data_IF_925803457962
#
_entry.id   IF_925803457962
#
_cell.length_a   1.000
_cell.length_b   1.000
_cell.length_c   1.000
_cell.angle_alpha   90.00
_cell.angle_beta   90.00
_cell.angle_gamma   90.00
#
_symmetry.space_group_name_H-M   'P 1'
#
loop_
_entity.id
_entity.type
_entity.pdbx_description
1 polymer ?
#
# COMPACT_ATOMS: atom_id res chain seq x y z
N UNK A 1 20.91 -26.04 -12.33
CA UNK A 1 20.71 -25.16 -13.25
C UNK A 1 20.34 -25.66 -14.38
N UNK A 2 20.61 -26.51 -15.40
CA UNK A 2 20.28 -26.83 -16.52
C UNK A 2 19.33 -27.86 -16.64
N UNK A 3 18.68 -28.65 -15.54
CA UNK A 3 17.33 -28.89 -15.11
C UNK A 3 16.07 -28.11 -14.89
N UNK A 4 16.98 -27.10 -14.46
CA UNK A 4 15.94 -25.42 -14.01
C UNK A 4 15.37 -25.18 -15.31
N UNK A 5 15.95 -25.04 -16.46
CA UNK A 5 16.21 -24.74 -17.65
C UNK A 5 14.95 -25.28 -18.53
N UNK A 6 15.53 -26.59 -18.20
CA UNK A 6 14.14 -27.65 -18.94
C UNK A 6 13.20 -26.96 -19.07
N UNK A 7 12.50 -26.92 -17.61
CA UNK A 7 10.66 -26.63 -17.56
C UNK A 7 10.39 -25.32 -17.96
N UNK A 8 11.48 -24.12 -18.11
CA UNK A 8 11.30 -23.12 -19.08
C UNK A 8 11.02 -22.99 -20.39
N UNK A 9 11.93 -23.90 -20.73
CA UNK A 9 12.21 -23.92 -22.50
C UNK A 9 11.06 -24.70 -22.91
N UNK A 10 10.97 -25.83 -22.59
CA UNK A 10 9.86 -27.00 -22.91
C UNK A 10 8.62 -27.19 -22.72
N UNK A 11 8.46 -25.86 -23.52
CA UNK A 11 6.69 -25.69 -23.63
C UNK A 11 6.23 -24.53 -24.66
N UNK A 12 6.59 -24.79 -25.82
CA UNK A 12 6.33 -23.68 -27.43
C UNK A 12 6.09 -24.67 -28.15
N UNK A 13 5.59 -25.61 -28.39
CA UNK A 13 5.43 -26.22 -29.97
C UNK A 13 4.20 -24.93 -30.50
N UNK A 14 5.03 -24.63 -32.05
CA UNK A 14 4.17 -23.60 -32.95
C UNK A 14 3.02 -24.59 -33.37
N UNK A 15 1.75 -24.22 -32.73
CA UNK A 15 0.94 -24.10 -33.23
C UNK A 15 -0.31 -23.74 -32.29
N UNK A 16 -0.69 -23.77 -31.58
CA UNK A 16 -1.68 -23.85 -30.68
C UNK A 16 -0.77 -23.14 -29.12
N UNK A 17 -1.73 -21.62 -28.55
CA UNK A 17 -0.87 -20.86 -27.52
C UNK A 17 -1.02 -22.02 -25.94
N UNK A 18 -1.75 -23.17 -26.06
CA UNK A 18 -1.70 -23.77 -24.96
C UNK A 18 -0.16 -24.58 -24.41
N UNK A 19 0.35 -24.02 -22.92
CA UNK A 19 1.52 -24.17 -22.69
C UNK A 19 1.14 -25.46 -22.50
N UNK A 20 2.00 -26.51 -22.55
CA UNK A 20 1.76 -28.05 -22.59
C UNK A 20 1.47 -28.13 -21.40
N UNK A 21 -0.10 -28.41 -20.99
CA UNK A 21 -0.71 -28.99 -19.62
C UNK A 21 0.76 -30.38 -19.58
N UNK A 22 1.34 -30.10 -17.91
CA UNK A 22 1.91 -31.26 -17.23
C UNK A 22 1.61 -31.78 -16.96
N UNK A 23 0.29 -31.98 -16.00
CA UNK A 23 -0.83 -32.65 -15.40
C UNK A 23 -1.90 -31.90 -15.72
N UNK A 24 -3.40 -33.21 -15.53
CA UNK A 24 -4.86 -32.36 -14.95
C UNK A 24 -4.83 -31.96 -14.25
N UNK A 25 -4.84 -30.96 -13.52
CA UNK A 25 -5.05 -30.04 -12.03
C UNK A 25 -6.47 -30.39 -11.59
N UNK A 26 -7.14 -30.49 -12.39
CA UNK A 26 -8.56 -31.00 -11.80
C UNK A 26 -8.81 -32.36 -11.28
N UNK A 27 -7.99 -32.92 -11.66
CA UNK A 27 -7.98 -34.67 -11.35
C UNK A 27 -7.61 -34.47 -9.58
N UNK A 28 -8.21 -35.18 -8.51
CA UNK A 28 -7.79 -35.85 -7.32
C UNK A 28 -6.59 -35.88 -6.97
N UNK A 29 -6.13 -36.72 -7.86
CA UNK A 29 -4.65 -37.43 -7.55
C UNK A 29 -3.45 -36.29 -7.54
N UNK A 30 -3.77 -35.17 -8.30
CA UNK A 30 -2.64 -34.01 -8.42
C UNK A 30 -2.48 -33.98 -6.93
N UNK A 31 -4.07 -33.03 -6.33
CA UNK A 31 -4.27 -32.85 -4.90
C UNK A 31 -3.63 -33.52 -3.62
N UNK A 32 -4.01 -35.15 -4.05
CA UNK A 32 -2.95 -35.94 -2.94
C UNK A 32 -2.04 -36.36 -3.14
N UNK A 33 -1.29 -35.31 -2.74
CA UNK A 33 0.32 -35.42 -3.07
C UNK A 33 0.78 -34.29 -2.13
N UNK A 34 1.87 -35.67 -0.98
CA UNK A 34 2.39 -35.21 -0.46
C UNK A 34 3.23 -33.87 -0.05
N UNK A 35 3.87 -33.29 -1.57
CA UNK A 35 4.23 -31.70 -1.90
C UNK A 35 2.95 -30.88 -1.46
N UNK A 36 1.59 -30.88 -1.99
CA UNK A 36 0.26 -30.33 -2.04
C UNK A 36 0.14 -30.16 -0.10
N UNK A 37 0.46 -31.30 0.57
CA UNK A 37 0.17 -31.43 1.65
C UNK A 37 1.35 -30.08 2.76
N UNK A 38 2.24 -30.31 2.35
CA UNK A 38 3.83 -29.64 2.56
C UNK A 38 3.50 -27.89 1.80
N UNK A 39 2.89 -27.59 0.95
CA UNK A 39 2.72 -25.90 0.59
C UNK A 39 1.87 -25.64 1.13
N UNK A 40 0.46 -26.44 1.59
CA UNK A 40 -0.92 -26.00 2.25
C UNK A 40 -0.01 -25.61 3.82
N UNK A 41 0.91 -26.74 4.52
CA UNK A 41 1.17 -26.14 6.26
C UNK A 41 1.70 -25.33 5.78
N UNK A 42 2.59 -25.43 5.23
CA UNK A 42 3.48 -23.52 5.12
C UNK A 42 2.67 -22.46 5.04
N UNK A 43 1.77 -22.17 3.81
CA UNK A 43 0.60 -20.80 3.82
C UNK A 43 -0.71 -21.33 4.96
N UNK A 44 -0.55 -21.88 5.41
CA UNK A 44 -1.47 -22.72 6.81
C UNK A 44 -0.33 -21.76 8.33
N UNK A 45 0.72 -22.04 8.47
CA UNK A 45 1.36 -21.33 9.18
C UNK A 45 1.72 -20.01 8.87
N UNK A 46 2.03 -19.54 7.70
CA UNK A 46 1.97 -18.14 7.72
C UNK A 46 0.80 -17.26 8.05
N UNK A 47 -0.57 -17.88 7.67
CA UNK A 47 -1.63 -17.40 7.84
C UNK A 47 -2.41 -17.45 9.43
N UNK A 48 -1.33 -18.28 10.00
CA UNK A 48 -1.62 -18.02 11.62
C UNK A 48 -0.92 -17.40 12.35
N UNK A 49 0.38 -17.70 11.83
CA UNK A 49 1.20 -16.63 12.25
C UNK A 49 0.87 -14.85 11.95
N UNK A 50 0.39 -14.74 11.13
CA UNK A 50 -0.34 -12.71 10.52
C UNK A 50 -1.55 -12.85 11.28
N UNK A 51 -2.57 -14.06 11.60
CA UNK A 51 -3.49 -13.88 12.42
C UNK A 51 -2.95 -13.40 13.72
N UNK A 52 -2.26 -14.47 14.30
CA UNK A 52 -1.68 -14.32 15.68
C UNK A 52 -1.41 -12.64 16.06
N UNK A 53 -0.06 -12.06 15.14
CA UNK A 53 0.32 -10.69 14.87
C UNK A 53 -0.75 -9.54 14.85
N UNK A 54 -1.63 -9.81 14.45
CA UNK A 54 -2.83 -8.99 14.08
C UNK A 54 -3.35 -8.69 15.32
N UNK A 55 -3.79 -10.26 16.25
CA UNK A 55 -4.55 -10.30 17.30
C UNK A 55 -3.65 -9.22 18.56
N UNK A 56 -2.25 -9.77 18.60
CA UNK A 56 -1.13 -9.21 19.21
C UNK A 56 -1.51 -7.90 19.43
N UNK A 57 -1.06 -7.23 18.00
CA UNK A 57 -1.12 -5.61 17.86
C UNK A 57 -1.75 -4.54 17.66
N UNK A 58 -3.32 -5.47 17.35
CA UNK A 58 -4.38 -4.91 16.99
C UNK A 58 -5.71 -5.14 18.09
N UNK A 59 -5.53 -6.46 18.21
CA UNK A 59 -6.78 -6.87 19.34
C UNK A 59 -6.46 -6.77 20.80
N UNK A 60 -5.27 -7.18 21.41
CA UNK A 60 -5.15 -6.98 22.51
C UNK A 60 -4.43 -5.60 23.55
N UNK A 61 -3.88 -4.75 22.95
CA UNK A 61 -3.59 -3.18 22.60
C UNK A 61 -5.17 -2.90 23.52
N UNK A 62 -6.41 -2.53 22.69
CA UNK A 62 -7.32 -2.12 23.08
C UNK A 62 -7.48 -2.61 24.72
N UNK A 63 -8.00 -4.40 24.78
CA UNK A 63 -8.29 -4.86 26.14
C UNK A 63 -7.64 -4.21 27.45
N UNK A 64 -6.16 -4.03 27.39
CA UNK A 64 -5.27 -3.89 28.45
C UNK A 64 -5.40 -1.90 28.91
N UNK A 65 -5.76 -1.65 27.80
CA UNK A 65 -5.70 0.54 27.98
C UNK A 65 -6.73 0.93 28.42
N UNK A 66 -7.89 0.17 29.06
CA UNK A 66 -8.98 1.04 29.72
C UNK A 66 -8.73 1.28 31.49
N UNK A 67 -7.60 0.73 31.52
CA UNK A 67 -7.27 0.92 32.98
C UNK A 67 -5.60 1.49 33.72
N UNK A 68 -5.17 2.03 32.79
CA UNK A 68 -3.91 2.85 33.51
C UNK A 68 -3.73 4.22 32.27
N UNK A 69 -4.03 5.20 33.24
CA UNK A 69 -3.10 6.73 32.67
C UNK A 69 -1.97 6.52 32.60
N UNK A 70 -2.35 7.91 31.48
CA UNK A 70 -1.12 9.34 30.51
C UNK A 70 0.30 8.78 31.47
N UNK A 71 1.03 8.23 29.96
CA UNK A 71 2.39 8.00 29.84
C UNK A 71 2.15 8.24 27.97
N UNK A 72 2.60 9.27 27.25
CA UNK A 72 2.69 9.45 25.77
C UNK A 72 4.05 8.38 25.75
N UNK A 73 3.65 7.33 25.62
CA UNK A 73 4.24 6.19 24.91
C UNK A 73 3.42 6.41 23.22
N UNK A 74 3.73 6.79 21.88
CA UNK A 74 3.27 7.04 20.76
C UNK A 74 3.18 5.56 20.23
N UNK A 75 1.99 4.78 20.33
CA UNK A 75 1.35 3.79 20.80
C UNK A 75 1.88 3.05 18.96
N UNK A 76 3.01 2.46 19.19
CA UNK A 76 3.56 2.03 18.00
C UNK A 76 2.07 1.67 16.79
N UNK A 77 1.30 1.99 15.76
CA UNK A 77 -0.01 1.76 14.98
C UNK A 77 -0.81 2.63 15.36
N UNK A 78 -0.39 3.38 15.89
CA UNK A 78 -1.81 4.89 15.94
C UNK A 78 -1.57 5.84 14.87
N UNK A 79 -2.74 5.50 13.90
CA UNK A 79 -2.88 6.60 12.80
C UNK A 79 -3.44 8.03 12.70
N UNK A 80 -2.70 9.04 13.08
CA UNK A 80 -3.12 10.19 12.88
C UNK A 80 -3.90 10.63 11.54
N UNK A 81 -5.33 11.00 11.72
CA UNK A 81 -5.95 11.39 10.86
C UNK A 81 -5.64 12.31 10.03
N UNK A 82 -4.51 13.16 10.40
CA UNK A 82 -4.02 14.39 9.78
C UNK A 82 -2.90 13.83 8.94
N UNK A 83 -2.22 12.72 9.01
CA UNK A 83 -1.19 12.25 8.66
C UNK A 83 -1.91 11.13 7.13
N UNK A 84 -2.86 11.09 6.96
CA UNK A 84 -3.76 11.09 5.94
C UNK A 84 -3.79 11.51 4.19
N UNK A 85 -3.71 13.02 5.14
CA UNK A 85 -3.28 13.89 3.68
C UNK A 85 -2.51 14.91 3.94
N UNK A 86 -1.77 15.05 5.35
CA UNK A 86 0.00 16.16 5.07
C UNK A 86 0.61 14.91 4.32
N UNK A 87 1.51 16.17 3.80
CA UNK A 87 2.64 15.95 3.14
C UNK A 87 3.98 15.72 4.05
N UNK A 88 5.28 14.89 3.42
CA UNK A 88 5.96 14.51 4.27
C UNK A 88 6.53 15.74 5.00
N UNK A 89 7.17 16.78 4.12
CA UNK A 89 7.51 18.10 3.82
C UNK A 89 6.65 19.29 4.69
N UNK A 90 7.02 20.44 5.59
CA UNK A 90 5.74 21.01 5.77
C UNK A 90 5.66 22.37 4.42
N UNK A 91 7.06 22.11 4.08
CA UNK A 91 7.13 23.41 2.90
C UNK A 91 6.21 22.58 1.96
N UNK A 92 5.75 21.61 1.25
CA UNK A 92 5.25 20.53 0.20
C UNK A 92 3.49 21.10 0.58
N UNK A 93 2.47 22.18 0.01
CA UNK A 93 1.50 22.50 0.15
C UNK A 93 0.42 20.84 0.03
N UNK A 94 -0.45 20.88 0.86
CA UNK A 94 -1.29 19.67 0.30
C UNK A 94 -2.36 19.04 -0.68
N UNK A 95 -2.41 20.41 -1.27
CA UNK A 95 -2.76 20.37 -2.55
C UNK A 95 -2.09 19.48 -3.98
N UNK A 96 -0.35 19.74 -3.43
CA UNK A 96 0.81 18.68 -4.52
C UNK A 96 0.47 17.70 -4.57
N UNK A 97 0.30 16.86 -3.21
CA UNK A 97 -0.28 15.36 -2.69
C UNK A 97 -1.00 15.11 -3.16
N UNK A 98 -2.19 16.20 -3.31
CA UNK A 98 -3.59 15.63 -3.75
C UNK A 98 -3.37 15.75 -5.70
N UNK A 99 -2.74 16.77 -6.06
CA UNK A 99 -2.71 16.58 -7.78
C UNK A 99 -1.81 15.38 -8.37
N UNK A 100 -1.04 15.28 -7.45
CA UNK A 100 -0.26 13.72 -7.43
C UNK A 100 -0.74 12.47 -7.75
N UNK A 101 -1.71 12.65 -6.66
CA UNK A 101 -2.37 11.38 -6.39
C UNK A 101 -3.94 10.91 -7.11
N UNK A 102 -4.11 12.19 -7.52
CA UNK A 102 -5.34 11.96 -9.00
C UNK A 102 -4.56 12.06 -10.18
N UNK A 103 -3.71 12.45 -10.69
CA UNK A 103 -2.52 12.08 -11.48
C UNK A 103 -2.23 10.38 -12.12
N UNK A 104 -1.92 9.89 -10.96
CA UNK A 104 -1.53 8.51 -10.44
C UNK A 104 -2.94 7.53 -10.49
N UNK A 105 -3.72 8.23 -9.75
CA UNK A 105 -5.05 7.36 -10.09
C UNK A 105 -5.43 7.57 -11.86
N UNK A 106 -5.27 8.61 -12.13
CA UNK A 106 -5.83 8.46 -14.04
C UNK A 106 -4.96 7.57 -14.74
N UNK A 107 -4.37 7.37 -14.47
CA UNK A 107 -2.95 7.07 -15.22
C UNK A 107 -3.13 5.65 -14.58
N UNK A 108 -2.99 5.13 -13.66
CA UNK A 108 -3.68 3.86 -13.01
C UNK A 108 -4.91 2.90 -13.67
N UNK A 109 -5.93 3.70 -12.98
CA UNK A 109 -7.01 3.17 -13.89
C UNK A 109 -6.97 3.36 -15.56
N UNK A 110 -6.39 4.40 -16.46
CA UNK A 110 -6.09 4.22 -17.40
C UNK A 110 -5.33 3.10 -17.92
N UNK A 111 -4.61 2.36 -17.44
CA UNK A 111 -3.94 1.50 -17.31
C UNK A 111 -4.29 -0.24 -17.08
N UNK A 112 -5.47 0.15 -16.13
CA UNK A 112 -5.69 -1.17 -15.70
C UNK A 112 -7.09 -1.28 -16.77
N UNK A 113 -7.72 -0.47 -17.28
CA UNK A 113 -9.00 -0.71 -18.42
C UNK A 113 -7.97 -1.18 -19.84
N UNK A 114 -6.86 -0.40 -20.10
CA UNK A 114 -6.13 -0.81 -21.41
C UNK A 114 -6.21 -2.46 -21.09
N UNK A 115 -5.75 -2.80 -20.18
CA UNK A 115 -5.32 -4.16 -19.98
C UNK A 115 -6.63 -5.12 -20.00
N UNK A 116 -7.67 -4.93 -19.23
CA UNK A 116 -8.55 -5.25 -19.13
C UNK A 116 -9.51 -5.25 -20.92
N UNK A 117 -9.21 -4.32 -21.60
CA UNK A 117 -9.69 -4.24 -22.61
C UNK A 117 -9.25 -5.26 -23.61
N UNK A 118 -7.94 -5.12 -23.83
CA UNK A 118 -7.22 -6.24 -24.36
C UNK A 118 -7.17 -7.46 -24.52
N UNK A 119 -7.22 -7.68 -22.50
CA UNK A 119 -6.91 -9.07 -22.24
C UNK A 119 -8.21 -9.53 -21.84
N UNK A 120 -9.22 -9.14 -21.89
CA UNK A 120 -10.38 -9.49 -21.15
C UNK A 120 -10.14 -9.88 -19.41
N UNK A 121 -11.29 -10.05 -18.57
CA UNK A 121 -11.40 -10.49 -17.45
C UNK A 121 -10.29 -11.09 -17.07
N UNK A 122 -9.49 -12.02 -18.05
CA UNK A 122 -8.76 -13.82 -17.37
C UNK A 122 -7.38 -12.71 -17.12
N UNK A 123 -7.40 -12.07 -17.33
CA UNK A 123 -5.49 -10.90 -16.52
C UNK A 123 -6.16 -11.40 -15.16
N UNK A 124 -7.38 -11.15 -14.19
CA UNK A 124 -7.11 -11.54 -13.00
C UNK A 124 -6.71 -12.72 -12.60
N UNK A 125 -5.91 -13.49 -13.29
CA UNK A 125 -5.68 -14.80 -13.25
C UNK A 125 -3.99 -14.61 -12.46
N UNK A 126 -3.18 -13.41 -13.07
CA UNK A 126 -2.11 -13.28 -12.45
C UNK A 126 -2.35 -12.45 -11.16
N UNK A 127 -0.64 -12.50 -10.52
CA UNK A 127 -0.94 -11.76 -8.55
C UNK A 127 -0.31 -10.39 -9.71
N UNK A 128 0.23 -10.13 -10.18
CA UNK A 128 0.65 -8.66 -10.99
C UNK A 128 -0.65 -7.81 -10.91
N UNK A 129 -1.84 -8.34 -11.76
CA UNK A 129 -2.97 -7.70 -11.58
C UNK A 129 -3.69 -7.42 -10.46
N UNK A 130 -3.69 -8.47 -9.50
CA UNK A 130 -3.98 -7.98 -7.85
C UNK A 130 -3.57 -6.86 -7.77
N UNK A 131 -2.03 -6.90 -7.91
CA UNK A 131 -1.25 -5.83 -7.09
C UNK A 131 -1.73 -4.59 -7.60
N UNK A 132 -1.60 -4.46 -9.22
CA UNK A 132 -2.12 -3.29 -9.77
C UNK A 132 -3.61 -2.49 -9.27
N UNK A 133 -4.66 -3.55 -9.53
CA UNK A 133 -5.96 -3.17 -8.60
C UNK A 133 -5.56 -2.59 -7.31
N UNK A 134 -5.03 -3.85 -6.82
CA UNK A 134 -4.89 -3.02 -5.17
C UNK A 134 -4.31 -1.55 -4.70
N UNK A 135 -3.49 -1.31 -5.50
CA UNK A 135 -2.82 0.47 -5.89
C UNK A 135 -3.88 1.08 -6.05
N UNK A 136 -4.54 0.94 -7.28
CA UNK A 136 -5.26 1.74 -8.05
C UNK A 136 -6.50 2.03 -6.81
N UNK A 137 -6.99 0.79 -6.19
CA UNK A 137 -7.84 1.03 -5.13
C UNK A 137 -7.15 1.82 -3.99
N UNK A 138 -6.11 2.02 -3.99
CA UNK A 138 -5.43 2.65 -2.65
C UNK A 138 -5.19 4.09 -2.87
N UNK A 139 -5.03 4.22 -4.45
CA UNK A 139 -4.73 5.53 -4.51
C UNK A 139 -6.30 6.51 -5.11
N UNK A 140 -6.99 5.66 -5.39
CA UNK A 140 -8.89 6.24 -5.06
C UNK A 140 -9.24 6.71 -3.83
N UNK A 141 -8.71 5.77 -2.68
CA UNK A 141 -8.99 6.07 -1.05
C UNK A 141 -7.96 7.36 -0.68
N UNK A 142 -6.84 7.37 -0.58
CA UNK A 142 -5.82 8.50 -0.68
C UNK A 142 -6.53 9.62 -1.28
N UNK A 143 -6.86 9.33 -2.77
CA UNK A 143 -7.74 10.65 -3.41
C UNK A 143 -8.23 11.48 -2.39
N UNK A 144 -9.63 10.58 -2.29
CA UNK A 144 -10.83 10.95 -1.54
C UNK A 144 -10.42 11.41 -0.10
N UNK A 145 -10.00 10.89 0.69
CA UNK A 145 -9.04 11.74 1.65
C UNK A 145 -8.24 13.38 1.64
N UNK A 146 -7.29 12.97 0.37
CA UNK A 146 -6.49 14.33 -0.04
C UNK A 146 -7.50 15.20 -0.07
N UNK A 147 -8.75 14.86 -0.88
CA UNK A 147 -9.84 16.10 -1.08
C UNK A 147 -10.71 16.27 0.38
N UNK A 148 -10.71 15.11 1.18
CA UNK A 148 -11.85 15.82 2.30
C UNK A 148 -10.57 16.65 2.80
N UNK A 149 -9.27 16.08 3.46
CA UNK A 149 -8.50 16.88 4.13
C UNK A 149 -8.66 18.36 3.67
N UNK A 150 -8.48 18.33 2.30
CA UNK A 150 -8.48 19.99 1.46
C UNK A 150 -9.68 20.56 1.48
N UNK A 151 -10.71 20.06 1.50
CA UNK A 151 -11.87 20.62 1.56
C UNK A 151 -12.36 21.55 3.01
N UNK A 152 -11.85 20.76 3.82
CA UNK A 152 -11.27 21.01 5.58
C UNK A 152 -11.21 21.86 6.05
N UNK A 153 -9.35 22.11 5.55
CA UNK A 153 -8.41 23.05 5.44
C UNK A 153 -8.89 24.31 4.85
N UNK A 154 -9.76 24.40 3.74
CA UNK A 154 -10.43 25.06 3.08
C UNK A 154 -11.97 25.88 4.06
N UNK A 155 -12.27 25.59 4.07
CA UNK A 155 -13.66 25.57 5.26
C UNK A 155 -13.30 26.59 6.36
N UNK A 156 -12.23 25.64 7.14
CA UNK A 156 -11.47 26.55 8.44
C UNK A 156 -10.76 28.16 7.85
N UNK A 157 -10.15 27.79 6.84
CA UNK A 157 -9.66 29.21 6.32
C UNK A 157 -11.09 30.31 6.26
N UNK A 158 -11.99 29.56 5.55
CA UNK A 158 -13.55 30.50 5.26
C UNK A 158 -14.28 30.73 6.83
N UNK A 159 -14.33 30.31 7.62
CA UNK A 159 -14.64 30.10 8.65
C UNK A 159 -14.00 31.24 9.77
N UNK A 160 -12.84 31.05 9.40
CA UNK A 160 -11.58 32.18 10.68
C UNK A 160 -11.73 33.17 9.59
N UNK A 161 -11.83 33.69 7.83
CA UNK A 161 -12.21 35.01 7.76
C UNK A 161 -13.08 35.36 7.78
N UNK A 162 -14.47 34.95 7.64
CA UNK A 162 -15.75 35.24 8.11
C UNK A 162 -15.76 35.62 9.82
N UNK A 163 -14.87 34.97 10.75
CA UNK A 163 -14.97 35.65 12.28
C UNK A 163 -13.93 36.84 12.22
N UNK A 164 -13.07 36.92 11.61
CA UNK A 164 -12.31 38.23 12.13
C UNK A 164 -13.00 39.21 11.08
N UNK A 165 -13.70 39.05 9.73
CA UNK A 165 -14.64 40.53 9.19
C UNK A 165 -15.43 40.75 10.35
N UNK A 166 -15.86 39.70 11.11
CA UNK A 166 -16.99 40.09 11.81
C UNK A 166 -16.62 41.05 12.71
N UNK A 167 -15.18 40.50 13.54
CA UNK A 167 -14.29 41.29 14.68
C UNK A 167 -13.79 42.78 14.29
N UNK A 168 -13.66 43.27 13.02
CA UNK A 168 -13.63 44.06 12.69
C UNK A 168 -14.59 45.26 12.19
N UNK A 169 -15.85 44.26 12.08
CA UNK A 169 -16.79 45.21 12.03
C UNK A 169 -17.48 45.61 13.58
N UNK A 170 -17.43 45.18 14.28
CA UNK A 170 -17.61 45.67 15.71
C UNK A 170 -16.44 46.33 16.50
N UNK A 171 -14.93 46.55 15.91
CA UNK A 171 -14.74 47.49 16.41
C UNK A 171 -14.28 48.94 15.34
N UNK A 172 -15.27 48.97 14.61
CA UNK A 172 -15.34 50.37 13.67
C UNK A 172 -16.42 51.69 14.79
N UNK A 173 -15.74 52.30 15.12
CA UNK A 173 -16.69 53.72 15.83
C UNK A 173 -16.60 53.80 16.64
N UNK A 174 -16.01 54.30 17.58
CA UNK A 174 -15.83 55.26 19.00
C UNK A 174 -14.56 55.18 20.05
N UNK A 175 -14.12 56.71 19.26
CA UNK A 175 -12.81 57.05 20.24
C UNK A 175 -13.38 58.91 20.50
N UNK A 176 -13.46 59.19 21.58
CA UNK A 176 -13.60 60.43 22.09
C UNK A 176 -12.31 60.78 22.80
N UNK A 177 -12.01 62.05 22.49
CA UNK A 177 -10.66 62.55 23.01
C UNK A 177 -10.72 62.95 24.50
N UNK A 178 -9.71 62.10 25.25
CA UNK A 178 -9.14 62.33 26.28
C UNK A 178 -7.62 62.37 26.76
N UNK A 179 -7.30 63.43 27.04
CA UNK A 179 -6.09 63.85 27.34
C UNK A 179 -5.60 63.07 28.69
N UNK A 180 -4.11 62.54 28.92
CA UNK A 180 -3.29 62.40 30.31
C UNK A 180 -3.92 61.45 31.50
N UNK A 181 -3.27 60.67 31.25
CA UNK A 181 -2.51 59.75 32.66
C UNK A 181 -2.18 58.66 32.38
N UNK A 182 -1.18 57.85 32.51
CA UNK A 182 -0.51 56.58 32.33
C UNK A 182 -0.85 55.40 32.62
N UNK A 183 -0.77 54.15 32.20
CA UNK A 183 -0.98 53.29 32.72
C UNK A 183 -0.45 52.00 32.04
N UNK A 184 0.83 51.38 32.61
CA UNK A 184 1.18 50.33 31.77
C UNK A 184 0.98 49.14 30.82
N UNK A 185 2.10 48.72 30.14
CA UNK A 185 1.98 47.70 29.91
C UNK A 185 1.14 46.61 29.07
N UNK A 186 0.30 46.81 28.28
CA UNK A 186 -0.46 45.64 27.26
C UNK A 186 -0.18 45.57 26.00
N UNK A 187 1.40 44.95 25.81
CA UNK A 187 1.62 43.84 24.93
C UNK A 187 1.73 42.58 25.67
N UNK A 188 0.92 42.03 26.01
CA UNK A 188 -0.10 40.95 26.42
C UNK A 188 -1.29 40.29 25.82
N UNK A 189 -1.92 40.06 24.93
CA UNK A 189 -2.79 39.56 24.53
C UNK A 189 -2.83 39.35 22.57
N UNK A 190 -2.00 38.91 22.49
CA UNK A 190 -1.61 38.29 20.65
C UNK A 190 -1.02 36.89 20.99
N UNK A 191 -1.59 36.15 22.10
CA UNK A 191 -1.70 34.86 22.19
C UNK A 191 -3.35 34.18 21.60
N UNK A 192 -3.27 34.31 19.93
CA UNK A 192 -4.33 33.80 19.82
C UNK A 192 -3.99 32.50 19.78
N UNK A 193 -4.76 31.35 20.88
CA UNK A 193 -4.62 30.02 21.16
C UNK A 193 -4.25 29.13 19.33
N UNK A 194 -2.69 28.93 19.60
CA UNK A 194 -2.51 27.52 19.05
C UNK A 194 -2.96 26.18 19.95
N UNK A 195 -4.34 26.02 19.97
CA UNK A 195 -4.72 24.75 20.80
C UNK A 195 -4.02 23.90 19.95
N UNK A 196 -3.16 22.99 20.79
CA UNK A 196 -2.55 21.99 20.92
C UNK A 196 -3.43 21.01 20.19
N UNK A 197 -2.81 21.15 18.43
CA UNK A 197 -4.05 19.91 17.68
C UNK A 197 -3.84 18.95 18.39
N UNK A 198 -4.88 18.52 19.05
CA UNK A 198 -5.05 16.96 20.49
C UNK A 198 -5.24 16.07 18.91
N UNK A 199 -3.93 14.93 18.88
CA UNK A 199 -4.16 14.32 17.73
C UNK A 199 -5.74 13.00 17.92
N UNK A 200 -6.54 14.11 16.61
CA UNK A 200 -7.79 13.17 16.13
C UNK A 200 -7.78 11.58 16.37
N UNK A 201 -7.25 10.74 16.91
CA UNK A 201 -7.38 9.17 16.15
C UNK A 201 -8.37 8.76 15.13
N UNK A 202 -7.10 8.27 13.87
CA UNK A 202 -8.18 8.47 12.76
C UNK A 202 -9.56 7.13 12.91
N UNK A 203 -10.31 7.71 12.25
CA UNK A 203 -11.56 6.57 12.37
C UNK A 203 -11.11 5.27 11.36
N UNK A 204 -12.23 4.49 11.67
CA UNK A 204 -11.52 3.05 10.91
C UNK A 204 -10.82 3.27 9.44
N UNK A 205 -11.29 4.57 8.67
CA UNK A 205 -10.88 4.97 7.35
C UNK A 205 -9.49 5.09 7.23
N UNK A 206 -8.57 5.41 8.63
CA UNK A 206 -7.43 5.67 8.47
C UNK A 206 -7.02 4.69 8.55
N UNK A 207 -7.12 4.18 9.38
CA UNK A 207 -6.44 2.25 10.08
C UNK A 207 -6.76 1.67 8.43
N UNK A 208 -7.82 1.63 7.84
CA UNK A 208 -8.10 1.20 6.51
C UNK A 208 -6.87 1.54 5.19
N UNK A 209 -6.72 2.70 5.21
CA UNK A 209 -5.84 3.28 4.26
C UNK A 209 -4.47 3.16 4.58
N UNK A 210 -3.94 3.31 5.83
CA UNK A 210 -2.70 2.72 6.06
C UNK A 210 -2.12 1.50 6.10
N UNK A 211 -3.40 0.14 6.40
CA UNK A 211 -3.28 -1.00 6.38
C UNK A 211 -3.06 -1.31 4.80
N UNK A 212 -3.94 -0.86 3.58
CA UNK A 212 -3.86 -0.81 2.32
C UNK A 212 -2.50 -0.18 1.92
N UNK A 213 -1.97 0.74 2.22
CA UNK A 213 -0.89 1.64 1.95
C UNK A 213 0.36 0.28 2.10
N UNK A 214 0.83 -0.40 3.11
CA UNK A 214 1.71 -1.46 3.73
C UNK A 214 1.34 -2.50 3.03
N UNK A 215 0.20 -3.24 2.58
CA UNK A 215 0.04 -4.08 2.09
C UNK A 215 0.30 -4.03 0.37
N UNK A 216 0.04 -2.83 -0.49
CA UNK A 216 0.78 -2.16 -1.46
C UNK A 216 1.99 -2.05 -1.67
N UNK A 217 2.52 -1.96 -0.54
CA UNK A 217 4.20 -1.85 -0.37
C UNK A 217 4.97 -3.15 -0.56
N UNK A 218 4.69 -3.80 -0.25
CA UNK A 218 5.21 -5.56 -0.02
C UNK A 218 4.79 -5.85 -0.74
N UNK A 219 3.59 -5.73 -1.66
CA UNK A 219 3.05 -6.15 -3.39
C UNK A 219 3.62 -5.34 -4.27
N UNK A 220 3.91 -4.48 -4.26
CA UNK A 220 4.65 -3.93 -5.66
C UNK A 220 6.20 -4.75 -5.52
N UNK A 221 6.91 -4.56 -4.25
CA UNK A 221 8.24 -4.71 -3.91
C UNK A 221 8.15 -6.19 -4.41
N UNK A 222 7.33 -7.36 -4.20
CA UNK A 222 7.33 -8.59 -4.46
C UNK A 222 7.65 -8.94 -6.15
N UNK A 223 5.93 -8.03 -6.23
CA UNK A 223 5.92 -8.55 -7.92
C UNK A 223 6.89 -7.49 -8.84
N UNK A 224 7.55 -6.77 -8.66
CA UNK A 224 8.53 -6.14 -9.21
C UNK A 224 10.12 -6.66 -9.21
N UNK A 225 10.20 -7.63 -8.28
CA UNK A 225 11.53 -7.99 -7.58
C UNK A 225 11.35 -9.52 -8.42
N UNK A 226 10.19 -9.93 -8.25
CA UNK A 226 10.26 -11.22 -8.92
C UNK A 226 9.93 -10.67 -10.89
N UNK A 227 9.46 -9.84 -10.74
CA UNK A 227 9.49 -9.74 -12.43
C UNK A 227 10.86 -9.37 -12.81
N UNK A 228 11.39 -8.33 -12.33
CA UNK A 228 12.76 -7.80 -12.84
C UNK A 228 13.67 -8.57 -12.79
N UNK A 229 14.25 -9.24 -11.35
CA UNK A 229 14.95 -10.40 -10.98
C UNK A 229 14.98 -11.78 -11.52
N UNK A 230 13.59 -12.65 -11.65
CA UNK A 230 13.62 -13.75 -12.02
C UNK A 230 12.78 -13.83 -13.43
N UNK A 231 11.66 -13.46 -13.73
CA UNK A 231 10.97 -13.75 -14.90
C UNK A 231 11.64 -12.61 -16.42
N UNK A 232 11.59 -11.66 -16.00
CA UNK A 232 12.11 -10.59 -16.88
C UNK A 232 13.60 -10.82 -17.87
N UNK A 233 14.49 -11.70 -17.61
CA UNK A 233 15.61 -11.95 -18.34
C UNK A 233 14.98 -13.10 -18.71
N UNK A 234 14.04 -14.32 -18.50
CA UNK A 234 13.96 -15.20 -19.08
C UNK A 234 12.61 -14.97 -20.41
N UNK A 235 12.41 -14.18 -20.57
CA UNK A 235 10.92 -13.49 -21.35
C UNK A 235 11.64 -13.33 -22.81
N UNK A 236 11.39 -14.61 -23.37
CA UNK A 236 11.63 -15.11 -24.81
C UNK A 236 10.49 -14.60 -25.73
N UNK A 237 10.86 -14.05 -27.26
CA UNK A 237 9.80 -13.32 -28.42
C UNK A 237 8.73 -13.90 -28.07
N UNK A 238 8.06 -13.73 -27.45
CA UNK A 238 6.46 -13.39 -28.14
C UNK A 238 5.77 -12.13 -27.89
N UNK A 239 5.07 -11.31 -28.54
CA UNK A 239 3.79 -10.09 -28.54
C UNK A 239 5.02 -9.06 -27.94
N UNK A 240 5.35 -8.20 -28.60
CA UNK A 240 5.71 -7.21 -27.82
C UNK A 240 4.81 -5.72 -27.62
N UNK A 241 3.46 -5.65 -27.71
CA UNK A 241 2.68 -4.98 -27.44
C UNK A 241 2.18 -5.22 -25.64
N UNK A 242 2.35 -6.63 -25.83
CA UNK A 242 1.35 -7.22 -24.36
C UNK A 242 2.75 -7.30 -23.02
N UNK A 243 4.36 -7.69 -24.25
CA UNK A 243 5.48 -6.88 -23.29
C UNK A 243 5.05 -5.39 -22.48
N UNK A 244 5.22 -4.27 -23.36
CA UNK A 244 5.03 -3.26 -23.40
C UNK A 244 4.33 -2.74 -21.86
N UNK A 245 3.19 -3.40 -22.16
CA UNK A 245 2.24 -2.84 -21.47
C UNK A 245 2.56 -3.35 -19.60
N UNK A 246 2.85 -4.81 -19.89
CA UNK A 246 3.02 -5.58 -18.57
C UNK A 246 5.04 -4.70 -17.97
N UNK A 247 5.46 -4.40 -18.85
CA UNK A 247 6.61 -3.58 -18.62
C UNK A 247 6.54 -2.15 -18.31
N UNK A 248 5.14 -1.58 -18.62
CA UNK A 248 4.75 -0.05 -18.74
C UNK A 248 4.20 -0.65 -17.28
N UNK A 249 3.45 -1.47 -16.62
CA UNK A 249 2.74 -1.52 -15.51
C UNK A 249 3.56 -1.78 -14.18
N UNK A 250 4.79 -2.74 -14.05
CA UNK A 250 5.55 -2.77 -13.41
C UNK A 250 6.22 -1.20 -13.17
N UNK A 251 6.62 -0.74 -14.06
CA UNK A 251 7.59 0.75 -13.91
C UNK A 251 6.61 1.31 -13.33
N UNK A 252 5.46 1.60 -13.86
CA UNK A 252 4.65 2.85 -13.08
C UNK A 252 4.36 2.43 -12.11
N UNK A 253 3.72 1.00 -11.80
CA UNK A 253 3.39 0.67 -10.02
C UNK A 253 4.62 1.24 -9.16
N UNK A 254 6.08 0.81 -9.56
CA UNK A 254 7.40 1.59 -8.46
C UNK A 254 7.41 2.46 -8.40
N UNK A 255 7.62 3.41 -9.61
CA UNK A 255 7.64 5.21 -9.28
C UNK A 255 6.30 5.80 -8.76
N UNK A 256 5.31 4.68 -9.06
CA UNK A 256 3.65 5.85 -8.30
C UNK A 256 4.20 5.67 -6.96
N UNK A 257 3.98 4.48 -6.58
CA UNK A 257 4.19 3.94 -5.28
C UNK A 257 5.62 4.35 -4.42
N UNK A 258 6.83 4.79 -5.27
CA UNK A 258 7.98 4.85 -4.41
C UNK A 258 7.53 6.48 -4.22
N UNK A 259 6.61 7.28 -5.71
CA UNK A 259 6.53 8.60 -5.24
C UNK A 259 5.51 9.00 -3.83
N UNK A 260 4.87 8.28 -3.56
CA UNK A 260 3.54 8.19 -2.49
C UNK A 260 4.39 8.08 -1.32
N UNK A 261 5.08 6.90 -1.28
CA UNK A 261 6.04 6.91 -0.08
C UNK A 261 6.98 7.65 0.48
N UNK A 262 7.72 8.72 -1.01
CA UNK A 262 8.26 9.90 -0.22
C UNK A 262 7.17 11.16 -0.07
N UNK A 263 5.79 11.39 -0.48
CA UNK A 263 5.39 12.30 -0.22
C UNK A 263 4.55 11.90 0.71
N UNK A 264 4.31 10.94 0.96
CA UNK A 264 2.56 10.77 2.66
C UNK A 264 3.71 10.53 4.10
N UNK A 265 3.12 11.17 4.88
CA UNK A 265 3.17 10.74 6.73
C UNK A 265 2.60 9.83 7.19
N UNK A 266 2.10 8.79 5.86
CA UNK A 266 2.00 7.53 6.62
C UNK A 266 3.09 6.98 7.02
N UNK A 267 3.10 6.49 8.60
CA UNK A 267 3.93 5.47 9.28
C UNK A 267 3.83 4.28 9.01
N UNK A 268 5.00 3.50 9.07
CA UNK A 268 4.85 2.35 8.36
C UNK A 268 5.33 1.01 9.65
N UNK A 269 4.31 0.41 10.29
CA UNK A 269 4.54 -0.34 11.30
C UNK A 269 4.93 -1.53 10.60
N UNK A 270 6.29 -2.01 11.69
CA UNK A 270 6.33 -3.28 11.18
C UNK A 270 5.67 -4.72 11.14
N UNK A 271 4.54 -4.77 12.06
CA UNK A 271 3.83 -5.77 12.47
C UNK A 271 2.71 -6.23 11.53
N UNK A 272 2.39 -4.80 10.39
CA UNK A 272 1.56 -4.93 9.54
C UNK A 272 2.11 -5.62 8.25
N UNK A 273 3.26 -6.62 8.34
CA UNK A 273 3.71 -7.41 7.27
C UNK A 273 2.52 -8.75 6.94
N UNK A 274 1.71 -8.87 8.72
CA UNK A 274 0.75 -10.02 8.38
C UNK A 274 -0.50 -9.99 7.56
N UNK A 275 -0.61 -8.33 7.26
CA UNK A 275 -1.65 -8.30 6.23
C UNK A 275 -1.56 -8.23 4.76
N UNK A 276 0.08 -8.35 4.66
CA UNK A 276 0.61 -8.26 3.39
C UNK A 276 1.10 -9.91 3.01
N UNK A 277 1.23 -10.86 4.57
CA UNK A 277 1.30 -12.12 3.99
C UNK A 277 0.01 -12.94 4.01
N UNK A 278 -1.25 -12.03 4.44
CA UNK A 278 -2.57 -12.91 4.05
C UNK A 278 -3.07 -12.27 2.93
N UNK A 279 -2.88 -10.97 2.44
CA UNK A 279 -2.79 -10.78 0.93
C UNK A 279 -1.92 -11.80 -0.32
N UNK A 280 -1.02 -12.25 0.23
CA UNK A 280 -0.40 -13.77 -0.54
C UNK A 280 -1.06 -14.89 -0.81
N UNK A 281 -1.38 -14.98 0.82
CA UNK A 281 -2.16 -16.22 1.09
C UNK A 281 -3.79 -16.97 -0.01
N UNK A 282 -4.06 -15.64 0.37
CA UNK A 282 -5.50 -15.28 -0.36
C UNK A 282 -5.39 -15.78 -1.68
N UNK A 283 -4.57 -15.07 -2.40
CA UNK A 283 -4.26 -15.32 -3.69
C UNK A 283 -3.64 -16.94 -4.04
N UNK A 284 -2.94 -17.65 -3.27
CA UNK A 284 -2.65 -18.72 -3.30
C UNK A 284 -3.50 -20.03 -3.30
N UNK A 285 -4.63 -19.43 -2.05
CA UNK A 285 -5.72 -20.14 -2.24
C UNK A 285 -6.70 -20.19 -3.60
N UNK A 286 -6.71 -19.06 -3.68
CA UNK A 286 -7.46 -18.45 -4.91
C UNK A 286 -6.96 -19.10 -6.07
N UNK A 287 -5.84 -18.97 -6.65
CA UNK A 287 -5.04 -20.32 -7.46
C UNK A 287 -5.64 -21.64 -7.28
N UNK A 288 -5.54 -22.22 -6.17
CA UNK A 288 -5.67 -23.58 -5.86
C UNK A 288 -6.84 -24.06 -6.24
N UNK A 289 -7.75 -22.87 -5.95
CA UNK A 289 -9.15 -23.57 -6.03
C UNK A 289 -9.67 -23.44 -7.42
N UNK A 290 -9.19 -22.15 -8.29
CA UNK A 290 -9.23 -22.35 -9.71
C UNK A 290 -8.57 -23.68 -10.32
N UNK A 291 -7.45 -23.98 -9.69
CA UNK A 291 -7.37 -25.16 -10.87
C UNK A 291 -7.89 -26.51 -10.64
N UNK A 292 -8.37 -26.84 -9.11
CA UNK A 292 -9.33 -27.48 -8.51
C UNK A 292 -10.58 -27.60 -9.53
N UNK A 293 -11.12 -26.74 -9.73
CA UNK A 293 -12.05 -26.51 -10.23
C UNK A 293 -12.26 -26.78 -11.95
N UNK A 294 -11.31 -26.11 -12.68
CA UNK A 294 -10.69 -25.96 -14.38
C UNK A 294 -9.08 -26.09 -14.04
N UNK A 295 -9.01 -27.32 -15.47
CA UNK A 295 -7.95 -27.90 -15.74
C UNK A 295 -7.24 -26.71 -16.33
N UNK A 296 -6.40 -26.08 -15.70
CA UNK A 296 -5.43 -24.76 -16.19
C UNK A 296 -4.19 -24.86 -15.89
N UNK A 297 -3.30 -23.99 -16.91
CA UNK A 297 -1.76 -24.13 -16.67
C UNK A 297 -1.20 -22.73 -15.94
N UNK A 298 -0.78 -23.14 -14.61
CA UNK A 298 -0.06 -22.23 -13.77
C UNK A 298 -0.02 -20.54 -14.46
N UNK A 299 -0.04 -19.56 -13.83
CA UNK A 299 0.05 -18.34 -13.98
C UNK A 299 1.91 -18.09 -14.12
N UNK A 300 2.20 -18.62 -12.92
CA UNK A 300 3.68 -19.22 -12.55
C UNK A 300 4.06 -20.54 -11.88
N UNK A 301 5.51 -20.64 -12.54
CA UNK A 301 6.36 -21.95 -12.83
C UNK A 301 6.41 -22.31 -11.67
N UNK A 302 6.65 -21.11 -10.20
CA UNK A 302 6.39 -21.62 -8.98
C UNK A 302 5.39 -22.24 -7.95
N UNK A 303 4.83 -21.82 -8.83
CA UNK A 303 3.22 -22.55 -8.14
C UNK A 303 2.72 -24.13 -8.30
N UNK A 304 3.44 -24.50 -9.33
CA UNK A 304 3.16 -25.55 -9.95
C UNK A 304 3.41 -26.70 -8.85
N UNK A 305 2.60 -27.63 -8.32
CA UNK A 305 2.76 -28.75 -7.25
C UNK A 305 3.39 -29.96 -7.82
N UNK A 306 3.43 -29.99 -9.31
CA UNK A 306 3.80 -31.05 -9.86
C UNK A 306 5.14 -31.45 -9.82
N UNK A 307 6.06 -30.17 -9.62
CA UNK A 307 7.17 -29.98 -9.38
C UNK A 307 7.57 -30.59 -8.12
N UNK A 308 9.13 -31.34 -8.31
CA UNK A 308 9.46 -31.82 -6.78
C UNK A 308 10.02 -31.02 -5.90
N UNK A 309 10.53 -29.47 -6.69
CA UNK A 309 10.89 -28.57 -6.03
C UNK A 309 9.39 -27.52 -5.30
N UNK A 310 8.37 -28.00 -5.42
CA UNK A 310 7.22 -27.20 -4.63
C UNK A 310 7.59 -26.83 -3.88
N UNK A 311 7.70 -27.39 -2.97
CA UNK A 311 7.76 -27.12 -1.30
C UNK A 311 8.85 -25.93 -1.19
N UNK A 312 9.82 -26.16 -1.92
CA UNK A 312 11.31 -25.12 -1.70
C UNK A 312 10.40 -23.79 -2.74
N UNK A 313 9.87 -23.56 -3.31
CA UNK A 313 9.09 -22.52 -4.34
C UNK A 313 8.82 -22.03 -3.35
N UNK A 314 7.84 -22.91 -2.83
CA UNK A 314 6.71 -22.18 -1.64
C UNK A 314 7.54 -21.11 -0.30
N UNK A 315 8.31 -22.20 0.39
CA UNK A 315 8.94 -21.33 1.04
C UNK A 315 9.92 -20.10 0.70
N UNK A 316 10.75 -20.72 -0.48
CA UNK A 316 11.48 -19.51 -1.27
C UNK A 316 10.84 -17.96 -1.55
N UNK A 317 9.57 -17.50 -1.86
CA UNK A 317 8.49 -16.88 -2.12
C UNK A 317 8.13 -16.38 -0.94
N UNK A 318 7.41 -17.40 0.25
CA UNK A 318 7.35 -16.97 1.19
C UNK A 318 8.40 -16.24 2.54
N UNK A 319 9.35 -16.64 2.12
CA UNK A 319 10.86 -16.04 3.17
C UNK A 319 10.89 -14.20 2.09
N UNK A 320 10.58 -14.77 0.76
CA UNK A 320 11.10 -13.35 0.22
C UNK A 320 10.44 -12.06 0.28
N UNK A 321 8.83 -12.35 1.15
CA UNK A 321 8.39 -11.15 1.98
C UNK A 321 8.99 -10.49 2.86
N UNK A 322 10.01 -11.35 3.36
CA UNK A 322 10.42 -10.05 4.44
C UNK A 322 11.51 -9.16 4.16
N UNK A 323 11.93 -9.59 3.26
CA UNK A 323 13.12 -8.45 2.29
C UNK A 323 12.40 -7.57 1.89
N UNK A 324 11.57 -7.64 1.23
CA UNK A 324 10.70 -6.70 0.26
C UNK A 324 9.85 -6.16 1.00
N UNK A 325 9.46 -6.32 2.43
CA UNK A 325 8.61 -5.45 2.98
C UNK A 325 9.63 -4.64 4.17
N UNK A 326 10.45 -5.23 4.55
CA UNK A 326 11.75 -4.45 5.67
C UNK A 326 12.33 -3.68 5.20
N UNK A 327 12.55 -3.52 3.42
CA UNK A 327 13.18 -2.31 2.74
C UNK A 327 12.52 -1.21 2.85
N UNK A 328 11.06 -0.90 3.21
CA UNK A 328 10.52 0.32 3.37
C UNK A 328 10.54 1.05 4.39
N UNK A 329 10.61 0.18 5.87
CA UNK A 329 10.98 0.89 6.59
C UNK A 329 12.70 1.72 6.86
N UNK A 330 12.97 1.46 6.17
CA UNK A 330 14.92 2.11 5.86
C UNK A 330 14.72 2.99 4.60
N UNK A 331 13.97 3.04 3.77
CA UNK A 331 13.70 3.94 2.76
C UNK A 331 12.67 4.87 4.23
N UNK A 332 11.88 4.88 4.39
CA UNK A 332 11.61 5.95 5.33
C UNK A 332 12.50 6.83 6.28
N UNK A 333 13.38 5.87 6.78
CA UNK A 333 14.68 6.47 7.92
C UNK A 333 15.54 7.13 6.98
N UNK A 334 15.78 7.12 5.71
CA UNK A 334 16.67 7.63 4.74
C UNK A 334 15.83 8.82 4.41
N UNK A 335 14.38 8.95 4.02
CA UNK A 335 13.91 9.94 3.51
C UNK A 335 13.55 11.32 5.21
N UNK A 336 13.32 10.67 6.36
CA UNK A 336 13.65 11.35 7.56
C UNK A 336 14.42 11.97 7.65
N UNK A 337 16.22 11.44 7.68
CA UNK A 337 17.44 11.83 7.29
C UNK A 337 17.53 12.83 6.42
N UNK A 338 17.08 12.50 5.34
CA UNK A 338 17.19 13.45 4.19
C UNK A 338 16.37 14.84 4.38
N UNK A 339 15.22 14.67 4.62
CA UNK A 339 14.32 15.73 5.33
C UNK A 339 14.83 16.58 6.38
N UNK A 340 15.16 16.27 7.53
CA UNK A 340 15.86 17.15 8.66
C UNK A 340 17.02 18.03 7.52
N UNK A 341 18.20 17.31 7.33
CA UNK A 341 19.10 18.18 6.28
C UNK A 341 18.56 19.61 5.22
N UNK A 342 17.16 19.08 4.63
CA UNK A 342 16.69 20.46 4.13
C UNK A 342 16.46 21.26 4.43
N UNK A 343 15.66 21.10 5.69
CA UNK A 343 15.00 21.72 6.46
C UNK A 343 15.47 21.91 7.97
N UNK A 344 16.10 22.50 8.52
CA UNK A 344 17.10 22.41 9.28
C UNK A 344 16.14 23.33 10.26
#
# INVERSE_FOLDING_TARGET
MKMIIGNFSAGFSNHDWNPVMTADTANLSYWLNWRFLVCAIFVLIAMVVAAVLIWKHEGFGKSRKGKHEDHEEEIVGTVNIDDCWKTSSESIHAGWLLGYRLIALCILVALLLSEAIVNGARIFYFYTEWTFTLITIYFGLASAFSVYGCLHHWKAVGDGRADFDKRDAERGNYMPPLEGVGVPDMLGTLNSRDEPHNPKAAGFGGYTLQILYQVCAGAVALTDIVYWLIIYPFLTNADYKLRFLVICMHTVNAVFFLGELVLNRLQFPLFRIAYFALWTSVFVIFQWIIHMCVSLWWPYPFLDLSSQYAPIWYLAVGLLHLPCYCMFPLILRAKQFCLSRFNP
#
